data_IF_213993496775
#
_entry.id   IF_213993496775
#
_cell.length_a   1.000
_cell.length_b   1.000
_cell.length_c   1.000
_cell.angle_alpha   90.00
_cell.angle_beta   90.00
_cell.angle_gamma   90.00
#
_symmetry.space_group_name_H-M   'P 1'
#
loop_
_entity.id
_entity.type
_entity.pdbx_description
1 polymer ?
#
# COMPACT_ATOMS: atom_id res chain seq x y z
N UNK A 1 -47.94 0.91 -6.77
CA UNK A 1 -49.05 1.09 -5.98
C UNK A 1 -49.60 0.76 -4.39
N UNK A 2 -48.80 1.69 -3.72
CA UNK A 2 -50.56 2.91 -3.49
C UNK A 2 -49.36 4.16 -3.58
N UNK A 3 -50.54 5.12 -3.99
CA UNK A 3 -50.32 6.28 -3.78
C UNK A 3 -51.07 6.86 -2.61
N UNK A 4 -50.56 7.56 -1.65
CA UNK A 4 -51.76 8.41 -0.91
C UNK A 4 -50.63 9.06 -0.01
N UNK A 5 -50.54 10.07 1.05
CA UNK A 5 -51.76 11.19 0.46
C UNK A 5 -50.42 12.61 1.05
N UNK A 6 -50.92 13.69 0.11
CA UNK A 6 -49.83 15.21 -0.12
C UNK A 6 -50.62 15.27 1.45
N UNK A 7 -50.37 15.68 2.55
CA UNK A 7 -50.57 16.50 3.15
C UNK A 7 -50.83 17.95 2.69
N UNK A 8 -51.42 18.16 2.36
CA UNK A 8 -51.92 20.01 2.57
C UNK A 8 -51.06 20.47 3.74
N UNK A 9 -50.26 21.29 3.25
CA UNK A 9 -50.00 22.37 4.45
C UNK A 9 -50.62 23.41 4.03
N UNK A 10 -51.55 23.92 4.73
CA UNK A 10 -52.05 25.09 4.76
C UNK A 10 -51.44 25.87 5.68
N UNK A 11 -50.20 27.00 5.38
CA UNK A 11 -49.61 27.57 6.05
C UNK A 11 -50.24 28.74 6.26
N UNK A 12 -50.55 29.02 7.70
CA UNK A 12 -51.10 30.29 8.67
C UNK A 12 -49.97 31.18 8.65
N UNK A 13 -50.31 32.41 8.03
CA UNK A 13 -49.35 33.25 7.82
C UNK A 13 -49.30 34.59 9.01
N UNK A 14 -50.08 33.37 10.01
CA UNK A 14 -50.32 34.34 11.30
C UNK A 14 -48.98 33.98 12.07
N UNK A 15 -48.50 33.06 12.25
CA UNK A 15 -47.60 32.84 13.38
C UNK A 15 -46.71 33.95 13.36
N UNK A 16 -46.70 34.82 14.82
CA UNK A 16 -46.27 36.20 14.99
C UNK A 16 -44.75 36.58 15.27
N UNK A 17 -43.91 35.40 15.03
CA UNK A 17 -42.89 34.98 15.35
C UNK A 17 -41.79 35.61 14.41
N UNK A 18 -42.10 36.13 12.69
CA UNK A 18 -41.88 36.91 11.98
C UNK A 18 -41.73 37.95 11.45
N UNK A 19 -40.46 38.93 11.81
CA UNK A 19 -40.59 40.30 11.80
C UNK A 19 -39.85 40.49 10.24
N UNK A 20 -39.60 40.39 9.13
CA UNK A 20 -38.87 41.13 8.30
C UNK A 20 -39.34 41.99 7.20
N UNK A 21 -38.69 42.69 7.25
CA UNK A 21 -38.84 43.96 6.40
C UNK A 21 -38.50 43.79 4.97
N UNK A 22 -39.02 43.34 3.70
CA UNK A 22 -39.18 43.34 2.54
C UNK A 22 -40.03 44.28 1.93
N UNK A 23 -39.93 45.05 0.98
CA UNK A 23 -40.49 46.49 0.62
C UNK A 23 -42.26 45.56 0.18
N UNK A 24 -43.07 45.96 1.37
CA UNK A 24 -44.35 45.82 1.13
C UNK A 24 -45.11 44.83 0.98
N UNK A 25 -45.81 44.69 1.61
CA UNK A 25 -46.61 43.66 1.93
C UNK A 25 -48.18 43.87 1.57
N UNK A 26 -48.60 43.45 -0.12
CA UNK A 26 -50.19 43.84 -0.56
C UNK A 26 -51.21 43.11 -0.49
N UNK A 27 -51.93 43.61 0.58
CA UNK A 27 -53.31 42.52 0.85
C UNK A 27 -54.13 42.92 -0.26
N UNK A 28 -54.31 41.91 -1.10
CA UNK A 28 -55.81 41.52 -2.01
C UNK A 28 -56.10 40.59 -1.40
N UNK A 29 -57.39 41.15 -1.49
CA UNK A 29 -59.07 40.12 -0.99
C UNK A 29 -59.25 39.10 -1.17
N UNK A 30 -58.38 38.21 -1.39
CA UNK A 30 -58.38 36.82 -1.04
C UNK A 30 -57.59 36.36 -0.17
N UNK A 31 -58.01 35.18 0.99
CA UNK A 31 -57.24 35.15 1.90
C UNK A 31 -55.34 34.22 1.62
N UNK A 32 -54.36 35.22 1.15
CA UNK A 32 -53.24 34.53 1.07
C UNK A 32 -52.05 35.46 0.62
N UNK A 33 -51.82 35.75 1.98
CA UNK A 33 -50.23 36.71 2.18
C UNK A 33 -49.59 36.79 0.91
N UNK A 34 -49.46 37.33 0.18
CA UNK A 34 -48.44 37.21 -0.76
C UNK A 34 -47.17 37.84 -0.46
N UNK A 35 -46.03 37.07 -0.46
CA UNK A 35 -44.65 38.07 -0.42
C UNK A 35 -44.38 38.18 -1.89
N UNK A 36 -44.38 39.92 -1.79
CA UNK A 36 -43.25 40.83 -2.87
C UNK A 36 -41.80 40.68 -3.00
N UNK A 37 -41.21 40.26 -3.91
CA UNK A 37 -39.34 40.50 -3.96
C UNK A 37 -39.83 41.54 -5.80
N UNK A 38 -38.90 42.67 -5.41
CA UNK A 38 -38.34 43.19 -6.26
C UNK A 38 -39.69 43.48 -7.43
N UNK A 39 -40.96 43.77 -6.91
CA UNK A 39 -42.39 43.94 -6.99
C UNK A 39 -43.00 42.70 -8.00
N UNK A 40 -42.31 41.79 -7.74
CA UNK A 40 -42.96 40.44 -8.23
C UNK A 40 -43.44 39.12 -7.23
N UNK A 41 -44.87 38.95 -7.55
CA UNK A 41 -45.09 37.55 -6.55
C UNK A 41 -44.20 36.80 -6.37
N UNK A 42 -43.36 36.32 -4.86
CA UNK A 42 -42.30 35.43 -4.65
C UNK A 42 -42.51 34.32 -5.50
N UNK A 43 -43.62 33.31 -5.60
CA UNK A 43 -43.85 32.23 -6.55
C UNK A 43 -43.83 32.55 -7.85
N UNK A 44 -44.07 33.61 -8.30
CA UNK A 44 -43.61 33.98 -9.79
C UNK A 44 -42.26 33.84 -10.60
N UNK A 45 -41.84 34.40 -9.51
CA UNK A 45 -39.72 34.62 -9.48
C UNK A 45 -39.39 33.64 -10.85
N UNK A 46 -38.98 33.82 -12.08
CA UNK A 46 -38.26 32.86 -12.89
C UNK A 46 -37.13 32.94 -12.61
N UNK A 47 -36.18 31.65 -13.22
CA UNK A 47 -34.86 31.55 -13.25
C UNK A 47 -34.23 32.58 -13.26
N UNK A 48 -34.42 33.60 -14.50
CA UNK A 48 -33.68 34.40 -15.10
C UNK A 48 -33.77 35.71 -14.00
N UNK A 49 -35.00 36.20 -13.40
CA UNK A 49 -34.68 36.79 -12.15
C UNK A 49 -34.29 36.82 -10.96
N UNK A 50 -34.33 35.56 -10.61
CA UNK A 50 -33.72 35.10 -9.06
C UNK A 50 -31.68 35.31 -9.80
N UNK A 51 -31.50 35.09 -10.78
CA UNK A 51 -30.28 35.01 -11.19
C UNK A 51 -29.31 36.71 -11.23
N UNK A 52 -30.61 37.47 -11.22
CA UNK A 52 -30.04 39.05 -11.96
C UNK A 52 -30.11 39.28 -10.17
N UNK A 53 -30.79 38.64 -9.47
CA UNK A 53 -30.84 39.52 -8.36
C UNK A 53 -29.10 39.77 -7.49
N UNK A 54 -29.01 40.96 -6.97
CA UNK A 54 -27.89 41.42 -6.14
C UNK A 54 -28.18 41.42 -4.64
N UNK A 55 -27.68 41.09 -3.59
CA UNK A 55 -27.73 40.97 -2.35
C UNK A 55 -26.73 41.74 -1.34
N UNK A 56 -26.88 42.63 -0.70
CA UNK A 56 -26.07 43.80 -0.11
C UNK A 56 -24.68 42.92 1.12
N UNK A 57 -25.67 41.72 1.82
CA UNK A 57 -24.85 40.58 2.85
C UNK A 57 -25.14 39.11 2.15
N UNK A 58 -24.02 38.58 2.47
CA UNK A 58 -24.35 37.26 2.66
C UNK A 58 -25.17 36.49 3.25
N UNK A 59 -25.65 37.32 4.59
CA UNK A 59 -27.09 36.46 5.56
C UNK A 59 -27.93 36.83 4.76
N UNK A 60 -28.33 38.06 4.08
CA UNK A 60 -29.41 38.58 3.15
C UNK A 60 -30.09 37.34 2.24
N UNK A 61 -28.35 36.97 1.12
CA UNK A 61 -28.65 36.14 0.30
C UNK A 61 -28.58 34.72 0.93
N UNK A 62 -28.22 34.30 1.81
CA UNK A 62 -28.69 33.00 2.55
C UNK A 62 -30.33 33.02 2.94
N UNK A 63 -30.85 34.12 3.59
CA UNK A 63 -32.63 34.46 3.66
C UNK A 63 -33.32 33.91 2.36
N UNK A 64 -33.02 34.62 1.60
CA UNK A 64 -33.97 34.62 0.76
C UNK A 64 -33.82 32.90 -0.55
N UNK A 65 -32.25 32.50 -0.15
CA UNK A 65 -31.85 30.94 -0.90
C UNK A 65 -33.19 30.26 -0.22
N UNK A 66 -32.89 30.15 1.21
CA UNK A 66 -33.69 29.40 1.72
C UNK A 66 -35.31 29.59 1.70
N UNK A 67 -35.90 30.51 1.90
CA UNK A 67 -37.22 30.63 1.57
C UNK A 67 -37.62 30.20 0.34
N UNK A 68 -36.31 30.62 -0.85
CA UNK A 68 -37.33 30.18 -2.37
C UNK A 68 -36.39 28.65 -2.24
N UNK A 69 -36.12 27.99 -1.77
CA UNK A 69 -35.76 26.30 -1.62
C UNK A 69 -37.00 26.12 -1.24
N UNK A 70 -37.36 26.62 -0.10
CA UNK A 70 -38.73 26.15 0.43
C UNK A 70 -39.96 25.82 -0.08
N UNK A 71 -40.03 26.76 -1.08
CA UNK A 71 -41.17 27.09 -2.14
C UNK A 71 -40.91 26.11 -3.24
N UNK A 72 -39.98 26.25 -3.68
CA UNK A 72 -39.18 25.05 -4.98
C UNK A 72 -39.06 24.38 -4.20
N UNK A 73 -39.46 23.39 -3.58
CA UNK A 73 -38.82 22.36 -3.28
C UNK A 73 -37.60 21.57 -3.48
N UNK A 74 -36.31 22.46 -3.11
CA UNK A 74 -35.15 22.09 -3.11
C UNK A 74 -34.36 22.25 -1.86
N UNK A 75 -33.28 21.40 -1.54
CA UNK A 75 -32.34 21.78 -0.44
C UNK A 75 -31.22 22.91 -0.93
N UNK A 76 -31.05 23.85 0.32
CA UNK A 76 -29.99 24.69 0.47
C UNK A 76 -28.91 24.20 1.21
N UNK A 77 -27.30 24.36 0.53
CA UNK A 77 -26.73 24.34 2.25
C UNK A 77 -25.73 25.39 1.65
N UNK A 78 -25.66 25.77 3.02
CA UNK A 78 -24.13 26.79 3.30
C UNK A 78 -23.07 25.77 3.72
N UNK A 79 -21.83 26.12 2.45
CA UNK A 79 -20.59 25.75 2.78
C UNK A 79 -18.95 26.32 3.06
N UNK A 80 -18.92 25.98 4.08
CA UNK A 80 -17.53 26.92 4.73
C UNK A 80 -16.55 26.71 3.82
N UNK A 81 -16.41 27.60 3.34
CA UNK A 81 -15.31 26.83 2.46
C UNK A 81 -13.70 27.61 3.19
N UNK A 82 -12.77 27.29 3.70
CA UNK A 82 -11.72 27.35 4.11
C UNK A 82 -10.77 27.49 3.39
N UNK A 83 -9.95 28.70 3.46
CA UNK A 83 -9.04 29.26 2.60
C UNK A 83 -7.32 29.21 3.22
N UNK A 84 -6.60 28.89 2.82
CA UNK A 84 -4.95 29.37 3.01
C UNK A 84 -4.56 30.26 2.47
N UNK A 85 -3.60 31.30 3.32
CA UNK A 85 -2.93 32.44 2.60
C UNK A 85 -3.55 32.27 1.14
N UNK A 86 -2.93 31.58 0.76
CA UNK A 86 -2.78 31.53 -0.83
C UNK A 86 -3.96 31.48 -1.94
N UNK A 87 -4.99 31.51 -0.85
CA UNK A 87 -6.71 31.44 -1.23
C UNK A 87 -6.76 29.85 -1.87
N UNK A 88 -6.61 28.80 -1.60
CA UNK A 88 -6.53 27.66 -2.00
C UNK A 88 -7.62 27.05 -0.75
N UNK A 89 -8.52 26.11 -1.41
CA UNK A 89 -9.22 25.44 -0.42
C UNK A 89 -8.69 24.34 0.02
N UNK A 90 -8.52 24.88 1.86
CA UNK A 90 -8.22 23.53 2.38
C UNK A 90 -8.40 22.45 2.73
N UNK A 91 -9.67 22.03 2.62
CA UNK A 91 -10.51 20.75 2.32
C UNK A 91 -9.81 19.79 1.74
N UNK A 92 -9.36 20.60 0.24
CA UNK A 92 -8.99 19.88 -1.05
C UNK A 92 -7.60 19.32 -0.79
N UNK A 93 -6.67 20.12 0.08
CA UNK A 93 -5.54 19.61 0.30
C UNK A 93 -5.53 18.92 1.36
N UNK A 94 -6.24 18.90 2.42
CA UNK A 94 -6.11 17.68 3.25
C UNK A 94 -6.55 15.79 2.51
N UNK A 95 -8.00 16.33 1.41
CA UNK A 95 -8.50 15.27 1.14
C UNK A 95 -7.00 14.73 -0.53
N UNK A 96 -6.53 15.66 -1.12
CA UNK A 96 -5.58 15.10 -1.72
C UNK A 96 -4.91 14.35 -0.69
N UNK A 97 -3.89 15.33 0.07
CA UNK A 97 -2.87 14.62 0.93
C UNK A 97 -3.70 13.41 1.91
N UNK A 98 -4.89 13.11 2.24
CA UNK A 98 -5.28 11.97 2.30
C UNK A 98 -4.97 10.99 1.00
N UNK A 99 -5.75 10.84 0.49
CA UNK A 99 -5.65 9.77 -1.44
C UNK A 99 -4.13 9.67 -1.14
N UNK A 100 -3.02 10.36 -1.15
CA UNK A 100 -1.91 10.42 -1.85
C UNK A 100 -1.15 9.96 -0.84
N UNK A 101 -1.46 9.69 0.66
CA UNK A 101 -1.17 9.10 1.49
C UNK A 101 -1.58 7.34 1.63
N UNK A 102 -3.14 7.51 0.92
CA UNK A 102 -3.54 5.84 0.77
C UNK A 102 -2.50 5.02 -1.19
N UNK A 103 -1.96 5.95 -1.38
CA UNK A 103 -1.10 5.79 -2.47
C UNK A 103 -1.92 5.84 -3.75
N UNK A 104 -2.83 6.08 -4.34
CA UNK A 104 -3.43 7.08 -5.19
C UNK A 104 -2.78 8.02 -5.80
N UNK A 105 -3.16 7.51 -7.65
CA UNK A 105 -1.75 8.50 -8.21
C UNK A 105 -2.58 10.08 -8.40
N UNK A 106 -1.95 11.02 -8.56
CA UNK A 106 -2.18 12.49 -8.83
C UNK A 106 -3.41 12.38 -9.56
N UNK A 107 -3.56 11.53 -10.77
CA UNK A 107 -4.56 12.02 -12.18
C UNK A 107 -5.89 11.13 -11.85
N UNK A 108 -5.59 10.08 -10.73
CA UNK A 108 -7.01 9.49 -10.34
C UNK A 108 -7.54 10.20 -9.09
N UNK A 109 -6.95 10.86 -8.26
CA UNK A 109 -7.45 12.12 -7.30
C UNK A 109 -7.64 13.43 -7.82
N UNK A 110 -7.34 13.78 -8.98
CA UNK A 110 -7.72 14.69 -10.26
C UNK A 110 -9.34 14.20 -10.61
N UNK A 111 -9.75 12.82 -11.00
CA UNK A 111 -10.57 12.56 -11.47
C UNK A 111 -11.63 12.32 -10.22
N UNK A 112 -10.96 11.95 -9.50
CA UNK A 112 -11.76 11.52 -8.28
C UNK A 112 -12.84 13.17 -7.90
N UNK A 113 -12.01 14.42 -7.72
CA UNK A 113 -12.35 15.72 -7.07
C UNK A 113 -13.25 16.20 -8.24
N UNK A 114 -12.99 15.94 -9.55
CA UNK A 114 -13.98 16.41 -10.60
C UNK A 114 -15.07 15.95 -10.78
N UNK A 115 -15.05 14.21 -10.45
CA UNK A 115 -16.18 13.73 -10.41
C UNK A 115 -17.28 14.10 -9.13
N UNK A 116 -16.86 14.15 -8.02
CA UNK A 116 -17.71 14.55 -6.69
C UNK A 116 -17.74 16.15 -7.03
N UNK A 117 -17.32 16.77 -7.51
CA UNK A 117 -17.65 18.56 -7.70
C UNK A 117 -18.66 18.27 -9.20
N UNK A 118 -18.88 17.29 -9.74
CA UNK A 118 -19.91 17.28 -10.92
C UNK A 118 -18.92 18.07 -12.33
N UNK A 119 -17.99 17.80 -12.35
CA UNK A 119 -17.09 18.39 -13.64
C UNK A 119 -15.96 19.56 -13.13
N UNK A 120 -15.34 19.48 -14.10
CA UNK A 120 -14.28 20.33 -14.12
C UNK A 120 -14.09 21.85 -14.16
N UNK A 121 -14.98 21.88 -14.48
CA UNK A 121 -15.40 23.77 -13.87
C UNK A 121 -15.65 23.71 -12.32
N UNK A 122 -16.41 22.58 -12.11
CA UNK A 122 -16.38 22.90 -10.53
C UNK A 122 -15.88 22.35 -9.41
N UNK A 123 -14.50 22.37 -9.82
CA UNK A 123 -13.71 21.63 -8.59
C UNK A 123 -12.64 22.69 -8.03
N UNK A 124 -12.97 23.79 -8.86
CA UNK A 124 -11.97 25.16 -8.66
C UNK A 124 -10.66 25.53 -8.87
N UNK A 125 -9.70 24.33 -9.04
CA UNK A 125 -8.43 24.05 -9.29
C UNK A 125 -7.89 23.34 -10.35
N UNK A 126 -7.17 23.99 -11.48
CA UNK A 126 -6.61 22.97 -12.64
C UNK A 126 -5.67 21.65 -12.37
N UNK A 127 -5.35 20.55 -12.94
CA UNK A 127 -4.76 19.79 -12.86
C UNK A 127 -3.34 20.07 -12.88
N UNK A 128 -2.82 21.31 -12.81
CA UNK A 128 -1.26 22.10 -13.03
C UNK A 128 -1.29 22.32 -11.36
N UNK A 129 -2.55 22.92 -11.34
CA UNK A 129 -2.42 23.58 -9.85
C UNK A 129 -2.07 22.13 -8.38
N UNK A 130 -3.06 21.04 -9.02
CA UNK A 130 -2.75 19.40 -8.21
C UNK A 130 -1.38 19.39 -8.05
N UNK A 131 -0.54 19.11 -9.54
CA UNK A 131 0.54 18.91 -9.60
C UNK A 131 1.79 19.50 -8.50
N UNK A 132 1.40 21.19 -8.96
CA UNK A 132 2.17 21.96 -8.47
C UNK A 132 2.54 21.64 -7.02
N UNK A 133 1.07 21.80 -6.21
CA UNK A 133 0.71 21.84 -4.85
C UNK A 133 1.69 20.05 -4.64
N UNK A 134 1.56 18.77 -5.26
CA UNK A 134 2.15 17.84 -4.67
C UNK A 134 3.71 17.97 -4.94
N UNK A 135 3.95 18.66 -5.82
CA UNK A 135 5.30 19.10 -5.86
C UNK A 135 6.10 19.81 -5.21
N UNK A 136 5.29 20.81 -4.26
CA UNK A 136 5.54 22.05 -3.03
C UNK A 136 5.80 21.35 -1.75
N UNK A 137 4.70 20.36 -1.51
CA UNK A 137 4.50 19.42 -0.50
C UNK A 137 5.79 18.27 -0.39
N UNK A 138 5.82 17.80 -1.86
CA UNK A 138 7.62 17.13 -1.73
C UNK A 138 9.02 17.85 -1.88
N UNK A 139 8.85 19.09 -2.24
CA UNK A 139 10.21 20.00 -1.86
C UNK A 139 10.15 20.02 -0.52
N UNK A 140 9.11 20.32 0.12
CA UNK A 140 9.05 21.02 1.89
C UNK A 140 9.76 19.69 2.53
N UNK A 141 9.46 18.33 2.56
CA UNK A 141 9.50 16.95 2.79
C UNK A 141 10.84 16.76 2.56
N UNK A 142 11.54 16.92 1.29
CA UNK A 142 12.47 16.53 0.62
C UNK A 142 13.70 17.87 1.18
N UNK A 143 13.45 18.89 1.44
CA UNK A 143 14.24 19.94 2.20
C UNK A 143 15.73 19.42 2.32
N UNK A 144 15.75 18.58 3.40
CA UNK A 144 16.92 17.82 4.05
C UNK A 144 17.32 16.95 3.45
N UNK A 145 16.91 15.99 2.29
CA UNK A 145 17.73 15.49 1.68
C UNK A 145 16.31 14.02 1.71
N UNK A 146 16.14 13.33 0.67
CA UNK A 146 15.43 12.15 0.70
C UNK A 146 15.20 11.01 1.48
N UNK A 147 16.83 10.55 1.47
CA UNK A 147 16.97 9.65 2.83
C UNK A 147 16.50 10.22 4.06
N UNK A 148 17.25 11.68 4.41
CA UNK A 148 16.56 11.93 6.33
C UNK A 148 14.95 12.26 5.95
N UNK A 149 14.62 12.25 5.26
CA UNK A 149 13.21 12.47 5.23
C UNK A 149 12.35 10.83 5.49
N UNK A 150 13.19 10.01 4.73
CA UNK A 150 12.61 8.42 5.09
C UNK A 150 13.55 7.98 6.57
N UNK A 151 14.60 8.42 7.12
CA UNK A 151 15.06 8.12 8.36
C UNK A 151 14.17 9.06 9.17
N UNK A 152 13.73 10.25 9.03
CA UNK A 152 13.23 11.22 10.33
C UNK A 152 11.28 10.35 10.54
N UNK A 153 10.76 9.66 9.79
CA UNK A 153 9.18 8.75 9.44
C UNK A 153 9.86 8.19 10.80
N UNK A 154 10.77 6.67 9.95
CA UNK A 154 11.30 6.06 11.02
C UNK A 154 11.45 6.31 12.34
N UNK A 155 12.44 7.30 12.59
CA UNK A 155 12.14 8.29 14.04
C UNK A 155 11.02 8.57 14.61
N UNK A 156 9.48 9.20 14.02
CA UNK A 156 8.80 9.06 14.10
C UNK A 156 8.17 8.00 14.68
N UNK A 157 7.96 6.70 13.84
CA UNK A 157 7.48 5.88 14.37
C UNK A 157 7.88 4.98 15.61
N UNK A 158 9.66 5.34 15.79
CA UNK A 158 10.19 4.60 17.06
C UNK A 158 9.96 5.30 18.51
N UNK A 159 9.10 6.49 18.12
CA UNK A 159 8.57 7.33 18.88
C UNK A 159 7.43 6.82 19.54
N UNK A 160 6.40 6.10 18.76
CA UNK A 160 4.88 5.70 18.84
C UNK A 160 4.78 4.61 19.08
N UNK A 161 5.71 3.60 18.84
CA UNK A 161 5.83 2.38 19.19
C UNK A 161 7.40 1.61 19.58
N UNK A 162 7.41 2.05 20.92
CA UNK A 162 9.01 1.88 21.47
C UNK A 162 9.64 0.31 21.38
N UNK A 163 9.36 -0.46 21.09
CA UNK A 163 9.67 -1.72 20.37
C UNK A 163 10.39 -1.22 18.85
N UNK A 164 9.27 -0.76 18.23
CA UNK A 164 10.06 -0.63 16.68
C UNK A 164 11.30 -0.46 16.48
N UNK A 165 11.60 -1.07 15.76
CA UNK A 165 13.69 -1.22 15.08
C UNK A 165 13.62 -0.92 13.83
N UNK A 166 14.69 0.23 13.69
CA UNK A 166 15.32 0.12 12.65
C UNK A 166 16.98 1.10 12.96
N UNK A 167 17.57 0.15 11.64
CA UNK A 167 19.10 0.41 11.60
C UNK A 167 19.31 0.68 9.88
N UNK A 168 20.68 1.96 9.61
CA UNK A 168 21.05 2.16 8.71
C UNK A 168 22.40 2.27 8.37
N UNK A 169 22.98 2.12 7.28
CA UNK A 169 24.36 2.48 7.76
C UNK A 169 24.26 3.40 6.15
N UNK A 170 25.57 4.56 6.18
CA UNK A 170 25.96 4.95 4.61
C UNK A 170 27.04 4.25 4.38
N UNK A 171 27.08 4.67 2.69
CA UNK A 171 28.01 4.67 1.60
C UNK A 171 29.45 5.49 1.99
N UNK A 172 30.83 5.30 1.54
CA UNK A 172 31.65 6.44 1.46
C UNK A 172 31.37 7.64 1.03
N UNK A 173 30.27 7.73 0.12
CA UNK A 173 29.86 9.09 -0.34
C UNK A 173 28.80 10.02 0.58
N UNK A 174 28.66 8.94 2.08
CA UNK A 174 27.40 9.27 2.92
C UNK A 174 26.09 9.33 2.25
N UNK A 175 25.53 8.53 1.51
CA UNK A 175 24.59 8.19 1.08
C UNK A 175 23.68 7.37 1.68
N UNK A 176 22.82 6.96 2.15
CA UNK A 176 22.29 5.96 2.88
C UNK A 176 22.39 4.74 1.77
N UNK A 177 22.87 3.77 2.09
CA UNK A 177 23.61 2.23 1.93
C UNK A 177 22.32 1.21 1.76
N UNK A 178 22.11 0.77 3.26
CA UNK A 178 21.58 -0.22 3.74
C UNK A 178 20.66 0.74 5.09
N UNK A 179 19.04 -0.11 4.61
CA UNK A 179 18.38 0.42 5.68
C UNK A 179 17.68 -0.71 6.03
N UNK A 180 17.13 -0.97 7.15
CA UNK A 180 16.29 -2.27 7.88
C UNK A 180 15.12 -1.40 9.06
N UNK A 181 14.15 -1.87 9.01
CA UNK A 181 13.53 -1.63 10.10
C UNK A 181 12.45 -3.18 10.57
N UNK A 182 12.02 -3.05 11.41
CA UNK A 182 10.61 -3.99 11.67
C UNK A 182 10.24 -3.08 12.96
N UNK A 183 8.68 -3.25 12.92
CA UNK A 183 7.67 -3.05 14.15
C UNK A 183 7.68 -4.24 15.27
N UNK A 184 6.99 -3.23 16.58
CA UNK A 184 6.58 -4.57 17.51
C UNK A 184 5.96 -5.87 17.10
N UNK A 185 4.83 -5.46 16.28
CA UNK A 185 3.90 -6.89 15.83
C UNK A 185 4.78 -7.94 15.51
N UNK A 186 6.16 -7.28 14.11
CA UNK A 186 6.87 -8.12 13.58
C UNK A 186 8.01 -8.89 14.29
N UNK A 187 8.13 -8.04 15.29
CA UNK A 187 9.47 -8.52 16.06
C UNK A 187 8.79 -9.67 17.60
N UNK A 188 7.01 -9.14 18.23
CA UNK A 188 6.28 -10.47 18.75
C UNK A 188 6.37 -11.46 17.64
N UNK A 189 5.87 -11.55 16.46
CA UNK A 189 6.03 -12.72 15.64
C UNK A 189 6.97 -13.17 15.66
N UNK A 190 7.82 -13.31 15.31
CA UNK A 190 9.31 -13.87 15.56
C UNK A 190 9.39 -13.74 16.67
N UNK A 191 9.15 -13.88 17.44
CA UNK A 191 9.51 -14.53 19.15
C UNK A 191 8.71 -15.37 19.35
N UNK A 192 7.11 -15.75 18.55
CA UNK A 192 6.50 -17.30 18.23
C UNK A 192 6.66 -17.86 17.34
N UNK A 193 7.29 -17.34 16.12
CA UNK A 193 7.26 -18.36 15.04
C UNK A 193 8.06 -18.44 14.38
N UNK A 194 9.74 -17.09 14.57
CA UNK A 194 10.65 -17.47 13.82
C UNK A 194 11.83 -18.05 13.62
N UNK A 195 10.89 -19.95 13.94
CA UNK A 195 12.22 -20.89 13.36
C UNK A 195 12.15 -21.32 12.54
N UNK A 196 11.32 -20.57 11.40
CA UNK A 196 11.68 -20.54 9.70
C UNK A 196 11.71 -19.03 9.07
N UNK A 197 12.80 -18.60 8.78
CA UNK A 197 13.22 -17.69 7.72
C UNK A 197 12.84 -17.80 6.06
N UNK A 198 12.18 -17.14 5.40
CA UNK A 198 11.58 -16.79 4.42
C UNK A 198 12.19 -15.61 3.42
N UNK A 199 13.00 -15.48 2.43
CA UNK A 199 13.35 -14.54 2.34
C UNK A 199 14.04 -14.09 0.77
N UNK A 200 13.85 -13.60 0.16
CA UNK A 200 13.98 -12.93 -1.54
C UNK A 200 14.56 -11.49 -1.73
N UNK A 201 15.01 -11.83 -2.71
CA UNK A 201 15.43 -10.07 -2.93
C UNK A 201 14.73 -10.01 -4.24
N UNK A 202 13.99 -8.29 -4.22
CA UNK A 202 13.63 -7.24 -5.06
C UNK A 202 13.99 -6.26 -5.86
N UNK A 203 14.23 -6.56 -7.36
CA UNK A 203 15.02 -5.36 -7.65
C UNK A 203 14.19 -4.12 -8.64
N UNK A 204 14.82 -2.95 -8.05
CA UNK A 204 13.95 -1.98 -8.75
C UNK A 204 12.66 -1.26 -8.39
N UNK A 205 12.57 -1.24 -7.16
CA UNK A 205 11.58 -1.07 -6.67
C UNK A 205 10.84 0.49 -5.73
N UNK A 206 12.26 1.30 -6.18
CA UNK A 206 12.60 2.57 -6.15
C UNK A 206 13.18 3.65 -6.96
N UNK A 207 13.08 4.61 -7.00
CA UNK A 207 14.34 5.36 -8.00
C UNK A 207 15.51 5.28 -7.62
N UNK A 208 16.17 4.31 -6.91
CA UNK A 208 17.67 4.30 -6.41
C UNK A 208 18.15 3.26 -6.90
N UNK A 209 16.76 2.38 -7.59
CA UNK A 209 17.13 0.55 -7.66
C UNK A 209 17.53 -0.04 -6.29
N UNK A 210 17.74 0.07 -5.13
CA UNK A 210 18.13 -0.57 -4.01
C UNK A 210 17.10 -1.81 -4.44
N UNK A 211 17.96 -3.13 -3.90
CA UNK A 211 17.56 -4.14 -3.96
C UNK A 211 16.26 -3.94 -2.10
N UNK A 212 15.08 -4.63 -2.82
CA UNK A 212 14.11 -4.69 -1.64
C UNK A 212 13.47 -6.20 -1.07
N UNK A 213 14.24 -6.11 0.44
CA UNK A 213 14.08 -7.62 1.30
C UNK A 213 13.26 -7.42 2.18
N UNK A 214 12.24 -8.65 1.84
CA UNK A 214 10.91 -8.64 2.98
C UNK A 214 11.26 -10.53 3.69
N UNK A 215 11.29 -10.13 5.17
CA UNK A 215 11.73 -11.54 5.58
C UNK A 215 10.34 -12.29 6.54
N UNK A 216 10.05 -12.93 6.06
CA UNK A 216 8.91 -13.43 6.01
C UNK A 216 8.91 -14.93 6.99
N UNK A 217 7.87 -15.42 7.19
CA UNK A 217 7.47 -17.00 7.85
C UNK A 217 5.76 -17.00 7.73
N UNK A 218 5.65 -18.35 8.11
CA UNK A 218 3.57 -18.30 8.02
C UNK A 218 3.29 -18.29 9.44
N UNK A 219 2.24 -18.18 9.74
CA UNK A 219 1.81 -18.39 11.22
C UNK A 219 1.22 -19.76 11.47
N UNK A 220 0.46 -20.26 12.53
CA UNK A 220 -0.53 -21.45 12.79
C UNK A 220 -1.71 -21.66 11.53
N UNK A 221 -1.99 -20.63 11.35
CA UNK A 221 -3.28 -20.38 10.03
C UNK A 221 -2.73 -20.45 8.79
N UNK A 222 -1.65 -20.76 8.44
CA UNK A 222 -0.57 -20.50 7.07
C UNK A 222 -1.24 -19.00 6.67
N UNK A 223 -1.09 -18.09 7.49
CA UNK A 223 -1.06 -16.93 6.77
C UNK A 223 0.44 -16.38 7.02
N UNK A 224 0.73 -15.69 6.18
CA UNK A 224 2.26 -14.96 5.66
C UNK A 224 2.12 -13.73 7.05
N UNK A 225 3.38 -13.83 7.62
CA UNK A 225 3.68 -13.03 8.75
C UNK A 225 5.50 -12.23 8.01
N UNK A 226 5.19 -11.13 8.38
CA UNK A 226 6.22 -10.35 8.13
C UNK A 226 7.16 -10.28 9.04
N UNK A 227 8.48 -10.31 9.51
CA UNK A 227 9.37 -9.58 10.38
C UNK A 227 10.53 -8.97 10.56
N UNK A 228 10.59 -8.45 8.87
CA UNK A 228 11.50 -7.12 9.22
C UNK A 228 11.29 -6.53 7.31
N UNK A 229 12.03 -5.80 7.06
CA UNK A 229 12.19 -5.37 5.79
C UNK A 229 13.21 -4.29 5.81
N UNK A 230 14.00 -4.45 4.33
CA UNK A 230 15.40 -3.91 4.50
C UNK A 230 15.31 -3.32 2.56
N UNK A 231 15.95 -2.24 2.41
CA UNK A 231 16.03 -1.50 1.56
C UNK A 231 17.76 -1.83 1.41
N UNK A 232 18.65 -2.55 0.33
CA UNK A 232 19.63 -2.68 0.24
C UNK A 232 20.87 -1.81 -0.76
N UNK A 233 21.79 -1.78 -0.60
CA UNK A 233 22.74 -0.37 -1.62
C UNK A 233 22.69 -1.70 -3.26
N UNK A 234 22.97 -3.04 -2.32
CA UNK A 234 23.66 -4.19 -3.32
C UNK A 234 22.74 -5.23 -3.07
N UNK A 235 23.59 -6.52 -3.67
CA UNK A 235 23.52 -8.03 -3.58
C UNK A 235 24.48 -8.63 -3.36
N UNK A 236 25.58 -7.67 -2.87
CA UNK A 236 26.93 -8.22 -2.01
C UNK A 236 26.48 -9.38 -1.14
N UNK A 237 27.68 -10.23 -0.67
CA UNK A 237 27.99 -11.10 0.69
C UNK A 237 27.89 -10.35 2.01
N UNK A 238 28.31 -9.19 1.78
CA UNK A 238 28.99 -7.81 3.14
C UNK A 238 27.23 -7.43 3.38
N UNK A 239 26.88 -6.81 2.60
CA UNK A 239 25.20 -6.31 2.98
C UNK A 239 24.32 -7.65 3.05
N UNK A 240 24.49 -8.50 2.29
CA UNK A 240 23.42 -10.02 3.04
C UNK A 240 23.92 -10.38 4.64
N UNK A 241 24.94 -10.19 4.39
CA UNK A 241 26.08 -10.11 6.21
C UNK A 241 25.31 -9.08 7.27
N UNK A 242 25.38 -8.16 6.86
CA UNK A 242 24.66 -6.36 7.12
C UNK A 242 23.35 -7.36 8.15
N UNK A 243 22.68 -7.41 6.49
CA UNK A 243 21.31 -7.31 6.75
C UNK A 243 20.54 -8.23 7.78
N UNK A 244 21.14 -9.58 7.46
CA UNK A 244 21.11 -10.51 8.69
C UNK A 244 21.78 -10.67 10.09
N UNK A 245 22.90 -9.73 10.70
CA UNK A 245 22.87 -9.45 11.41
C UNK A 245 22.06 -8.48 12.17
N UNK A 246 21.79 -7.64 11.42
CA UNK A 246 20.88 -6.56 12.19
C UNK A 246 19.55 -7.14 12.65
N UNK A 247 19.01 -8.04 11.47
CA UNK A 247 18.09 -8.65 11.57
C UNK A 247 17.66 -9.71 13.11
N UNK A 248 18.65 -10.21 13.32
CA UNK A 248 19.18 -10.99 14.58
C UNK A 248 19.08 -9.95 15.82
N UNK A 249 19.84 -8.69 15.97
CA UNK A 249 19.42 -7.69 16.59
C UNK A 249 17.88 -7.02 16.97
N UNK A 250 17.80 -7.15 15.67
CA UNK A 250 16.15 -7.12 16.12
C UNK A 250 15.28 -7.95 17.04
N UNK A 251 15.86 -8.89 16.51
CA UNK A 251 15.14 -10.12 16.51
C UNK A 251 15.51 -11.22 18.39
N UNK A 252 16.00 -9.84 19.08
CA UNK A 252 16.89 -10.45 20.51
C UNK A 252 18.01 -11.49 20.41
N UNK A 253 18.67 -12.00 18.93
CA UNK A 253 19.57 -13.17 18.64
C UNK A 253 18.81 -14.66 18.26
N UNK A 254 17.69 -14.73 18.90
CA UNK A 254 17.10 -15.63 18.01
C UNK A 254 17.68 -16.05 16.43
N UNK A 255 17.79 -16.83 16.45
CA UNK A 255 17.93 -17.45 15.56
C UNK A 255 17.04 -18.68 14.85
N UNK A 256 16.97 -18.28 13.36
CA UNK A 256 16.05 -19.49 13.48
C UNK A 256 16.54 -21.18 12.54
N UNK A 257 15.71 -21.93 12.93
CA UNK A 257 16.17 -23.56 12.81
C UNK A 257 16.24 -23.78 10.94
N UNK A 258 15.50 -23.14 10.49
CA UNK A 258 15.93 -23.11 8.81
C UNK A 258 15.68 -22.07 8.14
N UNK A 259 15.91 -22.12 7.23
CA UNK A 259 16.02 -20.21 5.85
C UNK A 259 15.52 -21.40 4.97
N UNK A 260 15.18 -20.15 4.25
CA UNK A 260 14.50 -20.60 2.64
C UNK A 260 14.58 -19.38 1.64
N UNK A 261 15.53 -19.59 0.78
CA UNK A 261 15.78 -18.90 -0.53
C UNK A 261 16.12 -18.83 -1.67
N UNK A 262 15.79 -18.15 -2.57
CA UNK A 262 16.07 -18.55 -4.12
C UNK A 262 17.74 -19.39 -4.46
N UNK A 263 18.27 -19.35 -3.55
CA UNK A 263 19.60 -20.20 -3.54
C UNK A 263 20.85 -19.33 -4.16
N UNK A 264 20.69 -18.08 -4.51
CA UNK A 264 21.70 -16.99 -4.58
C UNK A 264 23.24 -16.85 -4.28
N UNK A 265 24.36 -16.96 -4.41
CA UNK A 265 25.11 -17.28 -4.44
C UNK A 265 25.91 -16.48 -3.14
N UNK A 266 25.38 -14.98 -2.70
CA UNK A 266 26.14 -13.76 -1.66
C UNK A 266 24.72 -14.17 -0.65
N UNK A 267 24.00 -14.52 -0.61
CA UNK A 267 22.26 -15.29 0.22
C UNK A 267 22.98 -16.34 0.86
N UNK A 268 23.97 -17.12 0.13
CA UNK A 268 24.31 -18.25 0.41
C UNK A 268 25.10 -18.34 1.56
N UNK A 269 26.84 -17.74 1.10
CA UNK A 269 27.35 -17.49 2.04
C UNK A 269 26.90 -16.34 3.36
N UNK A 270 26.40 -15.89 2.98
CA UNK A 270 25.99 -14.60 4.27
C UNK A 270 24.64 -15.64 5.33
N UNK A 271 24.20 -16.18 4.70
CA UNK A 271 23.37 -17.37 5.46
C UNK A 271 24.26 -18.48 6.33
N UNK A 272 25.08 -18.78 5.40
CA UNK A 272 26.51 -19.89 6.34
C UNK A 272 26.85 -19.25 7.24
N UNK A 273 27.29 -17.72 7.09
CA UNK A 273 28.13 -17.25 8.28
C UNK A 273 27.24 -17.07 9.36
N UNK A 274 26.26 -16.33 9.48
CA UNK A 274 25.25 -15.86 10.05
C UNK A 274 24.84 -16.54 11.58
N UNK A 275 24.30 -17.84 10.40
CA UNK A 275 23.04 -19.43 11.30
C UNK A 275 23.92 -20.43 10.20
N UNK A 276 24.97 -21.17 10.96
CA UNK A 276 26.33 -21.82 10.86
C UNK A 276 25.13 -23.21 10.89
N UNK A 277 24.26 -23.39 11.52
CA UNK A 277 23.29 -24.41 12.03
C UNK A 277 21.96 -24.21 11.63
N UNK A 278 21.85 -23.48 10.60
CA UNK A 278 20.00 -23.41 10.33
C UNK A 278 20.47 -24.05 9.05
N UNK A 279 19.10 -25.26 8.83
CA UNK A 279 18.92 -25.91 7.45
C UNK A 279 18.62 -24.47 6.56
N UNK A 280 19.34 -24.65 5.27
CA UNK A 280 18.82 -24.16 3.97
C UNK A 280 18.48 -24.94 3.43
N UNK A 281 17.09 -24.69 2.55
CA UNK A 281 16.28 -25.01 1.32
C UNK A 281 16.36 -23.75 0.44
N UNK A 282 16.58 -24.85 -0.60
CA UNK A 282 16.63 -23.67 -2.06
C UNK A 282 14.54 -23.91 -2.16
N UNK A 283 14.15 -22.87 -2.65
CA UNK A 283 13.17 -22.57 -2.95
C UNK A 283 12.90 -23.57 -4.25
N UNK A 284 11.82 -24.65 -4.62
CA UNK A 284 11.52 -25.82 -5.11
C UNK A 284 10.55 -25.04 -6.45
N UNK A 285 10.10 -24.20 -6.95
CA UNK A 285 9.67 -22.79 -6.89
C UNK A 285 10.90 -22.68 -8.25
N UNK A 286 11.36 -22.00 -7.88
CA UNK A 286 13.14 -21.34 -8.70
C UNK A 286 13.57 -22.61 -9.12
N UNK A 287 13.49 -23.71 -8.73
CA UNK A 287 14.48 -24.64 -9.07
C UNK A 287 13.47 -25.70 -10.25
N UNK A 288 12.33 -25.96 -9.90
CA UNK A 288 11.39 -26.15 -11.31
C UNK A 288 11.70 -25.17 -12.40
N UNK A 289 11.52 -23.73 -12.21
CA UNK A 289 11.47 -22.92 -13.19
C UNK A 289 12.65 -22.76 -13.92
N UNK A 290 13.79 -23.35 -13.47
CA UNK A 290 15.21 -23.43 -13.84
C UNK A 290 15.58 -24.66 -14.47
N UNK A 291 14.79 -25.75 -13.98
CA UNK A 291 14.88 -27.32 -14.83
C UNK A 291 14.11 -27.21 -16.41
N UNK A 292 12.82 -26.28 -16.43
CA UNK A 292 12.63 -26.37 -17.54
C UNK A 292 13.44 -25.38 -18.68
N UNK A 293 14.11 -24.13 -17.93
CA UNK A 293 14.39 -23.09 -18.87
C UNK A 293 16.17 -23.80 -19.33
N UNK A 294 16.62 -24.95 -18.68
CA UNK A 294 18.30 -25.08 -18.77
C UNK A 294 18.22 -26.57 -19.48
N UNK A 295 16.69 -27.55 -19.46
CA UNK A 295 17.05 -28.55 -20.11
C UNK A 295 16.30 -29.22 -21.09
N UNK A 296 15.16 -28.21 -21.43
CA UNK A 296 14.32 -27.92 -22.56
C UNK A 296 14.38 -29.56 -23.51
N UNK A 297 14.31 -30.45 -22.49
CA UNK A 297 13.81 -31.69 -22.73
C UNK A 297 11.67 -31.93 -22.70
N UNK A 298 11.63 -32.66 -23.50
CA UNK A 298 9.62 -32.82 -22.88
C UNK A 298 9.72 -33.99 -21.75
N UNK A 299 8.84 -33.74 -20.73
CA UNK A 299 8.28 -34.01 -19.38
C UNK A 299 9.65 -34.32 -18.37
N UNK A 300 10.72 -34.15 -18.99
CA UNK A 300 11.63 -33.81 -17.88
C UNK A 300 11.63 -33.28 -16.27
N UNK A 301 10.94 -32.27 -16.78
CA UNK A 301 10.17 -31.07 -15.62
C UNK A 301 9.61 -32.05 -14.51
N UNK A 302 8.52 -32.82 -15.56
CA UNK A 302 8.10 -33.59 -14.57
C UNK A 302 8.29 -34.98 -13.65
N UNK A 303 9.08 -35.71 -14.30
CA UNK A 303 9.92 -36.20 -13.40
C UNK A 303 11.01 -35.97 -12.28
N UNK A 304 11.61 -34.84 -12.60
CA UNK A 304 12.24 -33.70 -12.00
C UNK A 304 11.59 -33.70 -10.69
N UNK A 305 10.03 -33.12 -10.80
CA UNK A 305 9.01 -32.80 -9.81
C UNK A 305 8.53 -33.70 -8.83
N UNK A 306 8.93 -35.30 -9.26
CA UNK A 306 8.37 -36.17 -8.54
C UNK A 306 9.72 -36.82 -7.88
N UNK A 307 11.19 -36.15 -8.45
CA UNK A 307 12.45 -36.45 -7.39
C UNK A 307 12.42 -35.83 -6.57
N UNK A 308 12.19 -34.34 -6.85
CA UNK A 308 12.46 -33.52 -5.66
C UNK A 308 11.14 -33.00 -4.53
N UNK A 309 9.93 -34.03 -4.81
CA UNK A 309 8.88 -34.30 -3.44
C UNK A 309 8.17 -35.60 -3.23
N UNK A 310 9.84 -35.98 -3.77
CA UNK A 310 9.66 -37.77 -3.24
C UNK A 310 9.55 -38.38 -1.63
N UNK A 311 9.03 -37.96 -0.82
CA UNK A 311 8.45 -38.88 0.13
C UNK A 311 9.10 -40.25 0.69
N UNK A 312 10.39 -40.26 0.69
CA UNK A 312 10.96 -41.89 0.71
C UNK A 312 12.60 -41.59 1.74
N UNK A 313 12.75 -42.43 1.56
CA UNK A 313 14.64 -42.49 1.78
C UNK A 313 15.38 -41.87 1.03
N UNK A 314 16.63 -41.12 1.36
CA UNK A 314 17.76 -41.64 0.62
C UNK A 314 18.11 -42.17 -0.91
N UNK A 315 18.38 -43.84 -0.58
CA UNK A 315 18.22 -44.58 -1.28
C UNK A 315 17.07 -44.61 -2.10
N UNK A 316 16.02 -44.48 -1.92
CA UNK A 316 14.58 -44.47 -2.88
C UNK A 316 14.86 -43.47 -3.88
N UNK A 317 15.14 -42.27 -3.35
CA UNK A 317 15.32 -40.80 -3.93
C UNK A 317 16.98 -41.25 -5.24
N UNK A 318 17.89 -41.75 -4.63
CA UNK A 318 18.70 -42.25 -5.53
C UNK A 318 18.57 -42.78 -6.66
N UNK A 319 17.67 -44.11 -6.45
CA UNK A 319 17.02 -44.82 -7.39
C UNK A 319 16.74 -43.78 -8.50
N UNK A 320 15.38 -43.38 -7.65
CA UNK A 320 14.44 -42.66 -9.27
C UNK A 320 15.04 -41.58 -9.46
N UNK A 321 16.26 -40.54 -8.74
CA UNK A 321 17.43 -40.06 -9.35
C UNK A 321 17.60 -40.69 -10.77
N UNK A 322 18.65 -41.25 -10.60
CA UNK A 322 19.36 -42.16 -11.54
C UNK A 322 18.46 -42.87 -12.45
N UNK A 323 17.35 -43.25 -12.66
CA UNK A 323 16.32 -43.78 -13.54
C UNK A 323 15.77 -42.42 -14.14
N UNK A 324 15.85 -41.69 -13.88
CA UNK A 324 15.51 -40.56 -14.41
C UNK A 324 16.29 -39.95 -15.24
N UNK A 325 17.87 -39.90 -14.94
CA UNK A 325 19.11 -39.76 -15.60
C UNK A 325 18.97 -40.47 -17.09
N UNK A 326 18.87 -42.48 -16.65
CA UNK A 326 19.08 -42.71 -17.66
C UNK A 326 17.48 -42.66 -18.82
N UNK A 327 16.61 -43.16 -18.09
CA UNK A 327 15.45 -42.45 -19.25
C UNK A 327 15.28 -40.93 -20.08
N UNK A 328 16.29 -40.05 -19.58
CA UNK A 328 16.15 -38.49 -20.75
C UNK A 328 17.70 -38.76 -20.93
N UNK A 329 18.52 -39.27 -20.79
CA UNK A 329 20.11 -39.80 -21.51
C UNK A 329 20.66 -38.43 -20.90
N UNK A 330 20.54 -37.63 -19.52
CA UNK A 330 20.73 -36.52 -18.87
C UNK A 330 22.25 -37.21 -18.52
N UNK A 331 23.00 -37.98 -18.11
CA UNK A 331 24.46 -38.27 -17.37
C UNK A 331 25.38 -37.18 -18.15
N UNK A 332 25.72 -36.86 -17.24
CA UNK A 332 26.82 -35.36 -17.56
C UNK A 332 26.16 -34.01 -18.29
N UNK A 333 25.01 -33.52 -17.99
CA UNK A 333 24.22 -32.42 -18.19
C UNK A 333 24.73 -31.45 -17.34
N UNK A 334 25.32 -30.59 -17.63
CA UNK A 334 25.93 -29.41 -16.56
C UNK A 334 24.49 -28.64 -15.66
N UNK A 335 23.88 -28.22 -16.01
CA UNK A 335 22.94 -28.06 -15.09
C UNK A 335 22.19 -29.17 -14.61
N UNK A 336 21.85 -30.55 -14.64
CA UNK A 336 21.63 -31.61 -13.53
C UNK A 336 22.25 -31.77 -12.78
N UNK A 337 23.57 -32.05 -13.35
CA UNK A 337 25.17 -32.03 -12.04
C UNK A 337 25.38 -31.17 -11.31
N UNK A 338 25.27 -30.24 -11.80
CA UNK A 338 24.68 -28.76 -10.51
C UNK A 338 23.83 -28.77 -10.01
N UNK A 339 22.60 -28.75 -10.18
CA UNK A 339 21.49 -28.88 -9.25
C UNK A 339 21.47 -30.28 -7.95
N UNK A 340 22.02 -31.49 -8.66
CA UNK A 340 22.26 -32.67 -7.58
C UNK A 340 23.12 -32.53 -6.76
N UNK A 341 24.27 -31.69 -7.17
CA UNK A 341 25.74 -31.00 -5.86
C UNK A 341 25.14 -30.56 -4.70
N UNK A 342 23.72 -30.20 -4.93
CA UNK A 342 22.94 -29.64 -3.95
C UNK A 342 21.51 -30.16 -3.59
N UNK A 343 21.13 -31.60 -3.73
CA UNK A 343 20.22 -32.38 -3.44
C UNK A 343 19.94 -32.54 -2.16
N UNK A 344 20.53 -32.10 -1.23
CA UNK A 344 20.20 -32.24 0.40
C UNK A 344 19.33 -30.39 0.99
N UNK A 345 19.38 -29.62 -0.10
CA UNK A 345 18.81 -28.73 0.03
C UNK A 345 17.35 -28.63 -0.76
N UNK A 346 17.31 -29.41 -1.58
CA UNK A 346 16.10 -29.48 -2.21
C UNK A 346 14.96 -30.16 -2.32
N UNK A 347 15.78 -31.36 -2.19
CA UNK A 347 14.83 -33.09 -2.14
C UNK A 347 14.47 -33.63 -0.71
N UNK A 348 13.37 -33.33 -0.56
CA UNK A 348 12.42 -33.70 0.20
C UNK A 348 13.00 -35.02 1.25
N UNK A 349 13.29 -35.60 0.34
CA UNK A 349 14.34 -37.43 1.13
C UNK A 349 15.42 -36.42 2.25
N UNK A 350 16.00 -35.51 1.57
CA UNK A 350 16.75 -35.26 1.88
C UNK A 350 16.82 -34.01 3.57
N UNK A 351 15.70 -33.52 3.02
CA UNK A 351 15.49 -32.50 4.12
C UNK A 351 14.03 -33.06 5.30
N UNK A 352 14.11 -34.52 5.34
CA UNK A 352 13.17 -34.91 5.88
C UNK A 352 13.87 -34.96 7.60
N UNK A 353 13.04 -35.02 8.39
CA UNK A 353 13.75 -33.97 10.31
C UNK A 353 13.89 -32.70 10.12
N UNK A 354 13.92 -31.99 9.11
CA UNK A 354 14.05 -30.32 9.60
C UNK A 354 12.72 -30.10 8.92
N UNK A 355 12.30 -28.63 10.24
CA UNK A 355 11.20 -28.24 9.94
C UNK A 355 11.17 -26.75 9.28
N UNK A 356 10.38 -26.60 8.30
CA UNK A 356 9.95 -25.48 7.14
C UNK A 356 8.27 -25.34 7.62
N UNK A 357 8.22 -25.45 8.55
CA UNK A 357 6.34 -24.86 8.70
C UNK A 357 5.61 -25.84 7.37
N UNK A 358 5.88 -26.27 6.37
CA UNK A 358 4.95 -26.82 5.47
C UNK A 358 5.70 -25.95 4.03
N UNK A 359 6.83 -25.06 4.22
CA UNK A 359 6.89 -24.29 2.80
C UNK A 359 8.06 -25.00 2.51
N UNK A 360 8.01 -25.21 1.18
CA UNK A 360 8.72 -25.30 0.04
C UNK A 360 9.17 -24.24 -1.26
N UNK A 361 8.82 -23.05 -0.44
CA UNK A 361 8.73 -22.23 -1.71
C UNK A 361 8.77 -21.07 -0.67
N UNK A 362 9.43 -19.97 -1.60
CA UNK A 362 9.08 -18.61 -1.74
C UNK A 362 8.31 -17.57 -2.17
N UNK A 363 7.35 -18.64 -2.58
CA UNK A 363 6.04 -17.72 -3.09
C UNK A 363 4.97 -17.20 -2.37
N UNK A 364 5.61 -16.81 -1.12
CA UNK A 364 4.90 -16.04 0.07
C UNK A 364 5.17 -14.63 -0.24
N UNK A 365 6.84 -14.69 -0.38
CA UNK A 365 7.77 -13.41 -1.02
C UNK A 365 7.27 -13.10 -1.92
N UNK A 366 6.74 -13.93 -2.90
CA UNK A 366 6.83 -13.43 -4.72
C UNK A 366 5.38 -12.70 -4.26
N UNK A 367 4.15 -13.27 -3.64
CA UNK A 367 2.68 -13.07 -3.78
C UNK A 367 3.01 -11.58 -3.22
N UNK A 368 3.49 -11.34 -1.98
CA UNK A 368 4.00 -10.22 -0.88
C UNK A 368 4.47 -9.08 -2.08
N UNK A 369 5.61 -9.70 -2.69
CA UNK A 369 6.08 -8.23 -3.66
C UNK A 369 5.43 -7.91 -5.24
N UNK A 370 4.39 -8.81 -5.44
CA UNK A 370 3.45 -8.59 -6.26
C UNK A 370 2.40 -7.88 -5.45
N UNK A 371 1.82 -7.98 -4.31
CA UNK A 371 1.27 -6.52 -3.81
C UNK A 371 2.03 -6.20 -3.91
N UNK A 372 2.87 -5.87 -3.39
CA UNK A 372 3.33 -3.92 -2.65
C UNK A 372 3.86 -3.35 -4.38
N UNK A 373 3.87 -3.85 -5.50
CA UNK A 373 4.17 -3.42 -6.45
C UNK A 373 3.08 -2.48 -7.29
N UNK A 374 1.91 -2.71 -6.53
CA UNK A 374 0.47 -2.48 -6.92
C UNK A 374 0.78 -0.75 -6.11
N UNK A 375 1.38 -0.69 -5.14
CA UNK A 375 1.64 0.83 -4.66
C UNK A 375 3.10 1.15 -4.44
N UNK A 376 4.27 0.45 -4.62
CA UNK A 376 6.10 0.58 -4.86
C UNK A 376 5.89 0.95 -6.20
N UNK A 377 6.73 2.27 -6.79
CA UNK A 377 6.29 2.63 -8.28
C UNK A 377 8.13 2.82 -8.15
N UNK A 378 8.62 2.13 -9.14
CA UNK A 378 10.18 2.74 -9.60
C UNK A 378 10.69 3.95 -9.63
N UNK A 379 9.75 4.82 -9.87
CA UNK A 379 10.34 6.37 -9.67
C UNK A 379 9.96 6.86 -8.24
N UNK A 380 9.66 6.37 -7.10
CA UNK A 380 9.41 6.75 -5.67
C UNK A 380 10.45 6.58 -5.42
N UNK A 381 11.09 8.22 -4.70
CA UNK A 381 11.76 8.08 -3.55
C UNK A 381 11.91 7.63 -1.97
N UNK A 382 12.72 7.43 -1.88
CA UNK A 382 12.91 6.77 -0.20
C UNK A 382 11.97 6.87 0.67
N UNK A 383 11.40 8.70 0.97
CA UNK A 383 10.77 8.77 1.58
C UNK A 383 9.50 8.77 1.24
N UNK A 384 9.05 8.54 0.33
CA UNK A 384 8.14 8.41 -0.61
C UNK A 384 8.09 6.74 -0.77
N UNK A 385 8.69 6.29 -0.71
CA UNK A 385 8.80 4.67 -0.71
C UNK A 385 8.61 4.02 0.97
N UNK A 386 8.79 4.48 1.94
CA UNK A 386 8.93 4.04 3.24
C UNK A 386 7.22 4.18 3.86
N UNK A 387 6.60 5.44 3.39
CA UNK A 387 5.31 5.34 3.59
C UNK A 387 4.46 4.66 3.20
N UNK A 388 4.00 4.11 1.75
CA UNK A 388 2.86 3.28 1.36
C UNK A 388 3.31 1.79 1.60
N UNK A 389 4.66 1.73 1.78
CA UNK A 389 5.02 0.25 2.23
C UNK A 389 4.48 -0.24 3.44
N UNK A 390 4.86 1.29 4.59
CA UNK A 390 4.52 0.64 5.89
C UNK A 390 2.58 0.25 5.82
N UNK A 391 1.64 1.61 5.15
CA UNK A 391 0.41 0.96 4.99
C UNK A 391 0.18 -0.28 4.41
N UNK A 392 1.26 -0.43 2.95
CA UNK A 392 0.34 -1.78 2.65
C UNK A 392 0.71 -2.94 3.29
N UNK A 393 2.06 -2.85 4.52
CA UNK A 393 2.11 -3.84 5.35
C UNK A 393 1.00 -4.28 6.26
N UNK A 394 1.02 -2.73 6.51
CA UNK A 394 -0.35 -2.67 7.65
C UNK A 394 -1.76 -3.55 7.22
N UNK A 395 -2.08 -3.50 6.19
CA UNK A 395 -3.16 -3.75 5.47
C UNK A 395 -3.13 -5.38 5.43
N UNK A 396 -2.14 -6.12 4.96
CA UNK A 396 -1.64 -7.14 4.71
C UNK A 396 -2.01 -7.90 6.11
N UNK A 397 -1.45 -7.52 7.41
CA UNK A 397 -1.38 -8.22 8.76
C UNK A 397 -2.79 -8.08 9.26
N UNK A 398 -3.62 -7.09 8.87
CA UNK A 398 -4.79 -6.79 9.89
C UNK A 398 -6.16 -7.45 8.77
N UNK A 399 -6.12 -7.80 7.80
CA UNK A 399 -7.29 -7.90 6.95
C UNK A 399 -7.27 -9.82 7.15
N UNK A 400 -8.03 -10.23 7.69
CA UNK A 400 -8.09 -12.00 7.51
C UNK A 400 -8.17 -12.85 6.29
#
# INVERSE_FOLDING_TARGET
>A
MDKGKGKEFIIDLNDEDFDYQYDSIVKTESDEEAILVSDKIFNDLTIEDVWKMEFSSVEEAEEFYNLFAKVTRFSVRKDDVKRDKNQNIVSHKAQLNAMRGVGMGTSQIMDYMVQQSGGYNNVGFTKKDLYNHVDADRRVHLRDGDAKGALAYLCGKSEMDPSFYYKYNVDEDNHLANLFWADSTSKLDYSCFGDVLAFDTTYRTNAYKKPLVILVDINHHHQTIVFGCALLVDESVSTYTWVLETFLDAMNNKKPLSVITNGDKAMRKAIKRIFPDSCHQLCAWHIQRNAFTNVHVKDFTNHFSKCMFMEGTVEEFECAWNDMLEMFNLHGHKWVTDIYAKHSRWAEAYLRGYFFAGMKSIQRCESMNAYLNRFLKTRLKLFEFVKPFDRALYILTEVP
#
